data_IF_337976533617
#
_entry.id   IF_337976533617
#
_cell.length_a   1.000
_cell.length_b   1.000
_cell.length_c   1.000
_cell.angle_alpha   90.00
_cell.angle_beta   90.00
_cell.angle_gamma   90.00
#
_symmetry.space_group_name_H-M   'P 1'
#
loop_
_entity.id
_entity.type
_entity.pdbx_description
1 polymer ?
#
# COMPACT_ATOMS: atom_id res chain seq x y z
N UNK A 1 24.94 15.40 -20.52
CA UNK A 1 23.91 14.04 -19.13
C UNK A 1 24.15 14.65 -17.89
N UNK A 2 23.20 14.49 -16.96
CA UNK A 2 23.17 15.32 -15.47
C UNK A 2 23.08 14.15 -14.75
N UNK A 3 24.34 13.71 -14.22
CA UNK A 3 24.26 12.92 -13.16
C UNK A 3 24.07 13.01 -11.64
N UNK A 4 22.84 12.44 -11.44
CA UNK A 4 22.16 12.47 -10.34
C UNK A 4 22.99 11.62 -9.03
N UNK A 5 23.14 12.43 -7.91
CA UNK A 5 23.67 11.95 -6.92
C UNK A 5 22.60 10.90 -5.78
N UNK A 6 23.11 9.97 -5.36
CA UNK A 6 21.77 9.14 -4.31
C UNK A 6 21.92 9.74 -2.86
N UNK A 7 20.86 9.95 -2.44
CA UNK A 7 20.65 10.25 -1.14
C UNK A 7 19.90 9.05 -0.06
N UNK A 8 19.96 9.18 0.69
CA UNK A 8 19.42 8.00 2.08
C UNK A 8 18.20 8.48 1.88
N UNK A 9 16.91 7.69 1.74
CA UNK A 9 15.63 7.46 2.23
C UNK A 9 15.27 8.19 3.25
N UNK A 10 14.82 9.18 4.08
CA UNK A 10 14.47 10.11 5.59
C UNK A 10 12.99 9.91 5.42
N UNK A 11 11.79 10.19 6.13
CA UNK A 11 10.43 10.75 5.93
C UNK A 11 10.95 12.50 6.00
N UNK A 12 12.00 12.80 6.43
CA UNK A 12 12.14 14.83 6.45
C UNK A 12 12.65 14.84 4.96
N UNK A 13 13.65 13.93 4.26
CA UNK A 13 13.98 14.24 3.16
C UNK A 13 13.03 14.01 1.84
N UNK A 14 12.33 13.31 2.18
CA UNK A 14 10.83 12.30 1.27
C UNK A 14 9.63 13.41 1.72
N UNK A 15 9.35 14.29 2.60
CA UNK A 15 8.19 15.39 2.80
C UNK A 15 7.42 15.96 1.46
N UNK A 16 8.31 16.68 0.73
CA UNK A 16 7.81 16.98 -0.58
C UNK A 16 7.45 16.26 -1.30
N UNK A 17 7.99 15.00 -1.18
CA UNK A 17 7.21 14.25 -2.49
C UNK A 17 6.17 13.38 -2.27
N UNK A 18 6.01 12.72 -0.61
CA UNK A 18 4.93 11.95 -0.07
C UNK A 18 5.62 11.56 1.22
N UNK A 19 4.59 10.63 1.60
CA UNK A 19 5.01 9.92 3.04
C UNK A 19 6.40 8.40 2.56
N UNK A 20 6.98 8.41 3.49
CA UNK A 20 7.92 6.72 3.83
C UNK A 20 7.20 6.17 4.58
N UNK A 21 6.68 5.09 4.23
CA UNK A 21 5.97 3.53 4.99
C UNK A 21 7.00 2.92 6.10
N UNK A 22 7.34 3.38 6.62
CA UNK A 22 8.43 2.87 7.97
C UNK A 22 8.07 2.78 9.13
N UNK A 23 8.56 1.71 10.10
CA UNK A 23 8.40 1.98 11.69
C UNK A 23 9.65 2.71 12.35
N UNK A 24 10.75 3.09 11.78
CA UNK A 24 11.46 3.78 12.68
C UNK A 24 11.11 5.22 12.78
N UNK A 25 11.28 5.77 13.59
CA UNK A 25 10.73 6.92 14.05
C UNK A 25 9.12 7.69 13.99
N UNK A 26 8.24 6.41 13.92
CA UNK A 26 6.76 6.80 13.44
C UNK A 26 6.40 6.40 15.17
N UNK A 27 5.45 6.78 15.50
CA UNK A 27 4.45 6.68 16.70
C UNK A 27 3.44 5.33 16.16
N UNK A 28 3.11 4.91 17.62
CA UNK A 28 2.52 3.81 17.55
C UNK A 28 1.98 3.31 18.76
N UNK A 29 1.03 2.88 18.92
CA UNK A 29 0.27 2.06 20.12
C UNK A 29 -0.02 0.90 20.12
N UNK A 30 -0.03 0.33 21.31
CA UNK A 30 -0.51 -1.31 21.51
C UNK A 30 -1.91 -1.41 21.48
N UNK A 31 -1.79 -2.55 20.24
CA UNK A 31 -3.45 -2.91 20.43
C UNK A 31 -3.30 -5.12 20.73
N UNK A 32 -4.50 -5.57 20.67
CA UNK A 32 -4.22 -7.14 21.62
C UNK A 32 -3.36 -6.91 22.64
N UNK A 33 -3.89 -6.52 23.65
CA UNK A 33 -3.28 -6.54 25.08
C UNK A 33 -2.09 -6.60 25.14
N UNK A 34 -1.26 -5.68 24.41
CA UNK A 34 0.23 -5.17 24.50
C UNK A 34 1.17 -6.14 23.63
N UNK A 35 0.65 -7.39 22.72
CA UNK A 35 1.02 -7.64 22.05
C UNK A 35 1.27 -7.55 20.81
N UNK A 36 1.08 -6.55 20.33
CA UNK A 36 0.89 -6.17 19.15
C UNK A 36 0.80 -4.36 19.01
N UNK A 37 2.52 -3.68 18.58
CA UNK A 37 2.41 -2.58 17.78
C UNK A 37 2.07 -2.24 16.78
N UNK A 38 0.96 -1.29 16.78
CA UNK A 38 0.13 -0.95 15.58
C UNK A 38 0.82 0.93 14.74
N UNK A 39 1.49 0.65 13.92
CA UNK A 39 2.20 1.99 13.37
C UNK A 39 1.00 2.52 12.97
N UNK A 40 0.30 3.06 13.00
CA UNK A 40 -1.04 3.57 12.78
C UNK A 40 -0.96 5.04 11.88
N UNK A 41 -1.65 4.85 10.02
CA UNK A 41 -1.75 5.99 9.53
C UNK A 41 -0.25 6.05 8.41
N UNK A 42 0.70 5.38 8.21
CA UNK A 42 2.00 5.77 8.00
C UNK A 42 2.24 6.44 6.41
N UNK A 43 0.78 6.76 5.76
CA UNK A 43 0.83 7.46 4.87
C UNK A 43 -1.12 7.00 4.48
N UNK A 44 -1.72 8.13 3.82
CA UNK A 44 -3.24 8.05 2.93
C UNK A 44 -3.28 7.76 2.07
N UNK A 45 -4.21 6.91 1.23
CA UNK A 45 -4.40 6.94 0.07
C UNK A 45 -5.02 8.35 -0.61
N UNK A 46 -4.88 8.73 -1.49
CA UNK A 46 -5.87 9.99 -2.20
C UNK A 46 -5.79 9.59 -3.59
N UNK A 47 -7.50 9.75 -4.24
CA UNK A 47 -8.04 9.59 -5.19
C UNK A 47 -8.10 10.63 -6.09
N UNK A 48 -8.71 10.57 -7.37
CA UNK A 48 -8.81 12.09 -7.61
C UNK A 48 -10.09 11.82 -8.08
N UNK A 49 -10.91 11.21 -8.13
CA UNK A 49 -12.81 10.85 -7.63
C UNK A 49 -12.90 10.47 -6.59
N UNK A 50 -14.34 11.11 -6.19
CA UNK A 50 -14.61 10.64 -5.08
C UNK A 50 -15.64 8.96 -5.28
N UNK A 51 -15.67 8.82 -6.66
CA UNK A 51 -16.38 7.14 -7.34
C UNK A 51 -15.25 6.49 -7.71
N UNK A 52 -13.81 6.77 -7.16
CA UNK A 52 -12.31 5.72 -7.42
C UNK A 52 -12.32 4.78 -6.11
N UNK A 53 -12.04 3.66 -6.38
CA UNK A 53 -11.51 2.81 -5.21
C UNK A 53 -10.14 2.49 -5.24
N UNK A 54 -9.41 2.70 -3.82
CA UNK A 54 -8.32 2.13 -3.80
C UNK A 54 -8.35 0.77 -3.39
N UNK A 55 -7.72 -0.07 -4.30
CA UNK A 55 -7.52 -1.44 -4.41
C UNK A 55 -5.94 -1.21 -3.58
N UNK A 56 -5.84 -2.32 -3.04
CA UNK A 56 -4.45 -3.41 -2.44
C UNK A 56 -4.37 -4.10 -3.72
N UNK A 57 -3.18 -4.10 -4.41
CA UNK A 57 -2.46 -5.56 -5.04
C UNK A 57 -1.50 -6.35 -4.32
N UNK A 58 -1.32 -7.49 -4.48
CA UNK A 58 0.06 -8.16 -4.27
C UNK A 58 0.88 -8.77 -5.16
N UNK A 59 2.36 -8.13 -5.55
CA UNK A 59 2.79 -8.48 -6.61
C UNK A 59 4.11 -9.14 -6.20
N UNK A 60 4.18 -10.57 -7.08
CA UNK A 60 5.23 -11.50 -7.03
C UNK A 60 5.62 -11.53 -8.17
N UNK A 61 7.16 -11.64 -7.82
CA UNK A 61 8.46 -11.44 -9.17
C UNK A 61 8.39 -13.29 -8.94
N UNK A 62 8.64 -13.94 -7.97
CA UNK A 62 8.76 -15.33 -7.92
C UNK A 62 7.42 -16.05 -7.72
N UNK A 63 7.46 -17.20 -8.39
CA UNK A 63 6.22 -18.26 -7.98
C UNK A 63 5.97 -18.63 -6.83
N UNK A 64 6.71 -18.10 -5.78
CA UNK A 64 6.66 -18.17 -4.17
C UNK A 64 7.41 -17.45 -2.98
N UNK A 65 6.11 -16.48 -2.52
CA UNK A 65 6.66 -15.77 -1.71
C UNK A 65 5.97 -15.70 -0.73
N UNK A 66 6.48 -15.06 0.40
CA UNK A 66 5.47 -15.11 1.64
C UNK A 66 4.97 -14.03 2.28
N UNK A 67 3.73 -13.63 2.37
CA UNK A 67 3.24 -12.53 2.92
C UNK A 67 2.74 -12.64 4.07
N UNK A 68 2.34 -11.71 4.95
CA UNK A 68 1.76 -11.63 6.45
C UNK A 68 0.67 -10.85 5.92
N UNK A 69 -0.78 -11.52 5.78
CA UNK A 69 -1.75 -10.93 5.40
C UNK A 69 -3.14 -10.76 6.98
N UNK A 70 -2.73 -9.41 7.29
CA UNK A 70 -3.71 -9.33 8.87
C UNK A 70 -5.34 -8.82 8.13
N UNK A 71 -6.07 -9.85 8.80
CA UNK A 71 -7.53 -9.34 8.45
C UNK A 71 -8.00 -9.49 9.39
N UNK A 72 -9.51 -8.52 9.27
CA UNK A 72 -10.58 -8.68 10.61
C UNK A 72 -11.49 -9.66 10.51
N UNK A 73 -11.31 -10.43 11.91
CA UNK A 73 -12.61 -11.14 12.48
C UNK A 73 -13.44 -10.71 12.71
N UNK A 74 -14.74 -11.16 12.38
CA UNK A 74 -16.08 -10.30 13.01
C UNK A 74 -17.12 -10.64 11.83
N UNK A 75 -18.08 -10.29 12.23
CA UNK A 75 -19.73 -10.44 11.91
C UNK A 75 -19.75 -10.18 10.28
N UNK A 76 -20.54 -9.85 9.88
CA UNK A 76 -20.55 -9.27 8.50
C UNK A 76 -19.92 -9.90 7.05
N UNK A 77 -20.11 -9.03 6.09
CA UNK A 77 -19.36 -9.46 5.17
C UNK A 77 -18.05 -8.86 5.10
N UNK A 78 -16.54 -9.52 4.77
CA UNK A 78 -15.49 -8.55 4.51
C UNK A 78 -14.41 -9.50 3.72
N UNK A 79 -14.86 -9.86 3.21
CA UNK A 79 -14.01 -10.76 1.56
C UNK A 79 -14.69 -10.48 0.13
N UNK A 80 -14.79 -9.56 -0.82
CA UNK A 80 -15.41 -10.24 -1.76
C UNK A 80 -14.65 -10.43 -2.99
N UNK A 81 -14.42 -11.84 -2.98
CA UNK A 81 -13.72 -12.71 -4.35
C UNK A 81 -14.16 -12.24 -5.60
N UNK A 82 -13.87 -11.31 -6.20
CA UNK A 82 -14.72 -11.05 -8.07
C UNK A 82 -12.53 -11.95 -8.72
N UNK A 83 -13.13 -12.48 -9.63
CA UNK A 83 -12.36 -13.31 -10.33
C UNK A 83 -12.70 -12.65 -11.66
N UNK A 84 -11.18 -12.17 -12.51
CA UNK A 84 -11.51 -11.62 -13.54
C UNK A 84 -10.76 -12.59 -14.77
N UNK A 85 -11.73 -12.71 -15.60
CA UNK A 85 -11.45 -13.30 -16.88
C UNK A 85 -9.60 -12.91 -17.59
N UNK A 86 -9.07 -13.45 -18.14
CA UNK A 86 -7.53 -13.41 -19.02
C UNK A 86 -7.70 -12.52 -19.86
N UNK A 87 -8.91 -11.63 -20.62
CA UNK A 87 -9.28 -10.36 -21.38
C UNK A 87 -9.95 -9.51 -20.58
N UNK A 88 -9.76 -9.39 -19.19
CA UNK A 88 -10.03 -8.19 -18.03
C UNK A 88 -8.51 -8.00 -17.28
N UNK A 89 -7.61 -8.66 -17.55
CA UNK A 89 -5.94 -8.06 -16.87
C UNK A 89 -5.56 -7.77 -18.30
N UNK A 90 -5.57 -5.94 -17.80
CA UNK A 90 -4.90 -4.92 -18.44
C UNK A 90 -3.65 -4.16 -17.03
N UNK A 91 -2.41 -4.44 -17.40
CA UNK A 91 -1.70 -2.91 -16.77
C UNK A 91 -1.52 -2.40 -17.87
N UNK A 92 -2.20 -1.51 -18.12
CA UNK A 92 -1.86 -0.27 -19.20
C UNK A 92 -1.83 1.04 -18.42
N UNK A 93 -0.28 1.35 -18.09
CA UNK A 93 -0.08 2.96 -17.54
C UNK A 93 -0.33 3.90 -18.57
N UNK A 94 -1.02 3.82 -19.70
CA UNK A 94 -1.61 4.80 -19.97
C UNK A 94 -3.04 4.95 -20.75
N UNK A 95 -3.90 4.10 -20.01
CA UNK A 95 -5.33 4.14 -20.26
C UNK A 95 -6.16 5.59 -20.26
N UNK A 96 -5.33 6.29 -19.00
CA UNK A 96 -6.20 7.49 -18.93
C UNK A 96 -5.48 9.23 -19.52
N UNK A 97 -5.35 8.15 -20.79
CA UNK A 97 -4.60 9.95 -21.63
C UNK A 97 -5.92 9.88 -23.27
N UNK A 98 -6.74 9.76 -23.30
CA UNK A 98 -7.94 10.01 -24.13
C UNK A 98 -8.66 10.58 -24.03
#
# INVERSE_FOLDING_TARGET
MRTLKIEPLTKEAFAPFGDVIETEGSEFFMINNGSTRRYHKLATVETAQPEDQAIISVLTIEKRDEFLVVDRSGSGNNCDEHFFSEDELFLDPHRDSE
#
